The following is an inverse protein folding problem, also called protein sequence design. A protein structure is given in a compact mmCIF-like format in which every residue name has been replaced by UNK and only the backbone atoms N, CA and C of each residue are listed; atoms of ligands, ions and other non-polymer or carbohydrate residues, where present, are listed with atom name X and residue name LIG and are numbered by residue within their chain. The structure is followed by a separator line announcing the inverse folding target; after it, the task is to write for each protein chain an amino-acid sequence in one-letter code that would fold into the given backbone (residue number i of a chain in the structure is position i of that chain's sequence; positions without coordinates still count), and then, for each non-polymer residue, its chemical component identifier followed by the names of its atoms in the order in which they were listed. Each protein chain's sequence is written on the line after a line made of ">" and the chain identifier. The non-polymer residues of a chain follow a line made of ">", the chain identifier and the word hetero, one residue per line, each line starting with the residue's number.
data_IF_826401544117
#
_entry.id   IF_826401544117
#
_cell.length_a   1.000
_cell.length_b   1.000
_cell.length_c   1.000
_cell.angle_alpha   90.00
_cell.angle_beta   90.00
_cell.angle_gamma   90.00
#
_symmetry.space_group_name_H-M   'P 1'
#
loop_
_entity.id
_entity.type
_entity.pdbx_description
1 polymer ?
#
# COMPACT_ATOMS: atom_id res chain seq x y z
N UNK A 1 -38.85 -9.31 22.82
CA UNK A 1 -38.52 -9.77 21.38
C UNK A 1 -37.72 -9.05 20.80
N UNK A 2 -36.45 -9.16 20.82
CA UNK A 2 -35.46 -8.32 20.12
C UNK A 2 -35.36 -8.88 18.63
N UNK A 3 -35.43 -7.83 17.47
CA UNK A 3 -35.44 -8.33 16.32
C UNK A 3 -33.59 -7.87 16.31
N UNK A 4 -33.21 -9.16 16.36
CA UNK A 4 -31.80 -9.02 16.10
C UNK A 4 -31.71 -8.62 13.96
N UNK A 5 -31.44 -7.69 13.60
CA UNK A 5 -30.83 -7.51 12.76
C UNK A 5 -29.67 -8.34 12.16
N UNK A 6 -29.93 -9.23 11.14
CA UNK A 6 -28.66 -9.82 10.98
C UNK A 6 -28.45 -8.73 9.35
N UNK A 7 -27.65 -7.74 10.11
CA UNK A 7 -27.20 -7.07 7.93
C UNK A 7 -26.19 -8.25 7.16
N UNK A 8 -25.93 -9.00 6.39
CA UNK A 8 -25.50 -9.86 6.29
C UNK A 8 -23.95 -8.85 6.04
N UNK A 9 -23.08 -9.97 6.50
CA UNK A 9 -21.46 -9.35 6.20
C UNK A 9 -21.38 -8.97 4.81
N UNK A 10 -20.49 -8.26 4.93
CA UNK A 10 -20.64 -7.65 3.17
C UNK A 10 -19.00 -8.20 2.78
N UNK A 11 -18.98 -9.79 2.88
CA UNK A 11 -17.59 -11.00 2.78
C UNK A 11 -17.26 -11.22 1.62
N UNK A 12 -18.66 -11.02 0.88
CA UNK A 12 -18.88 -11.75 -0.94
C UNK A 12 -18.26 -11.03 -1.79
N UNK A 13 -17.82 -9.43 -1.76
CA UNK A 13 -17.14 -8.60 -2.82
C UNK A 13 -16.08 -9.24 -2.69
N UNK A 14 -15.45 -9.70 -3.93
CA UNK A 14 -14.16 -10.64 -4.09
C UNK A 14 -13.34 -9.31 -3.97
N UNK A 15 -12.26 -8.58 -3.23
CA UNK A 15 -11.31 -7.71 -3.30
C UNK A 15 -10.77 -8.14 -4.52
N UNK A 16 -10.84 -6.99 -5.54
CA UNK A 16 -10.13 -7.40 -6.89
C UNK A 16 -8.68 -7.57 -6.63
N UNK A 17 -7.80 -8.78 -7.06
CA UNK A 17 -6.66 -9.14 -6.87
C UNK A 17 -5.88 -9.16 -8.14
N UNK A 18 -6.39 -8.61 -8.68
CA UNK A 18 -6.47 -8.26 -10.10
C UNK A 18 -5.61 -6.87 -10.44
N UNK A 19 -4.74 -6.53 -10.73
CA UNK A 19 -3.56 -5.41 -10.72
C UNK A 19 -3.56 -5.51 -12.37
N UNK A 20 -3.38 -4.21 -12.84
CA UNK A 20 -2.67 -3.73 -14.28
C UNK A 20 -1.70 -2.97 -14.48
N UNK A 21 -1.01 -3.07 -15.31
CA UNK A 21 -0.06 -1.91 -15.85
C UNK A 21 -0.43 -1.41 -17.27
N UNK A 22 -0.34 -0.77 -17.06
CA UNK A 22 -1.06 0.78 -18.50
C UNK A 22 0.61 1.11 -18.95
N UNK A 23 0.97 0.43 -20.52
CA UNK A 23 2.20 1.22 -20.68
C UNK A 23 1.37 1.95 -22.28
N UNK A 24 2.36 3.15 -22.47
CA UNK A 24 2.22 4.07 -23.58
C UNK A 24 3.56 3.66 -24.56
N UNK A 25 2.57 3.29 -25.23
CA UNK A 25 3.74 2.89 -26.74
C UNK A 25 3.08 3.64 -28.45
N UNK A 26 4.28 3.89 -29.02
CA UNK A 26 4.22 4.83 -30.11
C UNK A 26 4.92 5.86 -29.91
N UNK A 27 4.23 6.70 -31.17
CA UNK A 27 5.15 8.06 -31.32
C UNK A 27 4.52 9.44 -30.71
N UNK A 28 4.50 10.32 -30.33
CA UNK A 28 4.24 11.86 -30.04
C UNK A 28 2.66 11.48 -30.77
N UNK A 29 2.07 11.26 -32.25
CA UNK A 29 1.10 11.43 -32.70
C UNK A 29 0.00 10.64 -32.58
N UNK A 30 0.62 8.99 -31.97
CA UNK A 30 -0.30 8.14 -32.39
C UNK A 30 -0.23 6.83 -31.05
N UNK A 31 -0.37 7.17 -30.15
CA UNK A 31 -0.01 6.83 -28.39
C UNK A 31 -1.02 5.56 -28.81
N UNK A 32 -0.46 4.11 -28.28
CA UNK A 32 -1.87 3.03 -28.04
C UNK A 32 -0.68 2.93 -26.29
N UNK A 33 -2.52 2.55 -25.76
CA UNK A 33 -2.30 1.68 -24.08
C UNK A 33 -2.48 0.76 -24.27
N UNK A 34 -1.15 -0.51 -24.22
CA UNK A 34 -1.51 -1.42 -23.56
C UNK A 34 -1.55 -1.68 -22.71
N UNK A 35 -2.49 -2.72 -21.50
CA UNK A 35 -3.17 -3.19 -20.67
C UNK A 35 -2.75 -4.11 -20.29
N UNK A 36 -1.94 -4.59 -19.61
CA UNK A 36 -1.40 -5.85 -19.22
C UNK A 36 -1.95 -6.54 -18.04
N UNK A 37 -2.18 -7.60 -17.39
CA UNK A 37 -3.36 -8.00 -15.90
C UNK A 37 -1.99 -8.50 -15.38
N UNK A 38 -2.08 -8.21 -14.11
CA UNK A 38 -0.81 -8.76 -12.77
C UNK A 38 -1.41 -9.46 -11.74
N UNK A 39 -0.81 -10.37 -11.20
CA UNK A 39 -1.28 -10.59 -9.76
C UNK A 39 -1.20 -9.71 -9.07
N UNK A 40 -1.50 -9.19 -7.78
CA UNK A 40 -1.21 -8.12 -7.48
C UNK A 40 -0.18 -8.71 -5.66
N UNK A 41 0.20 -8.32 -4.88
CA UNK A 41 0.50 -8.75 -3.44
C UNK A 41 -0.33 -9.54 -3.05
N UNK A 42 0.45 -10.38 -2.01
CA UNK A 42 -0.56 -11.25 -1.34
C UNK A 42 -1.64 -10.34 -0.14
N UNK A 43 -2.79 -10.32 0.12
CA UNK A 43 -3.54 -9.23 1.12
C UNK A 43 -4.22 -10.01 2.18
N UNK A 44 -3.48 -10.85 3.03
CA UNK A 44 -4.70 -11.54 4.02
C UNK A 44 -5.49 -11.08 5.02
N UNK A 45 -5.03 -9.91 5.60
CA UNK A 45 -4.86 -8.66 6.47
C UNK A 45 -6.06 -7.91 6.18
N UNK A 46 -6.71 -8.08 4.77
CA UNK A 46 -7.75 -7.35 3.48
C UNK A 46 -7.28 -5.52 4.09
N UNK A 47 -5.96 -5.44 4.02
CA UNK A 47 -5.28 -3.72 4.05
C UNK A 47 -5.79 -2.88 2.66
N UNK A 48 -6.10 -1.75 3.45
CA UNK A 48 -6.51 -1.16 2.26
C UNK A 48 -6.11 0.64 2.84
N UNK A 49 -6.11 1.41 1.90
CA UNK A 49 -5.66 2.85 1.70
C UNK A 49 -3.88 2.30 1.46
N UNK A 50 -4.10 1.62 0.12
CA UNK A 50 -2.92 1.22 -0.69
C UNK A 50 -2.90 2.23 -1.33
N UNK A 51 -1.52 2.98 -1.43
CA UNK A 51 -1.08 3.77 -2.15
C UNK A 51 -0.12 3.15 -2.95
N UNK A 52 0.15 3.97 -4.09
CA UNK A 52 1.28 3.06 -5.71
C UNK A 52 2.04 4.29 -5.43
N UNK A 53 3.17 3.70 -5.53
CA UNK A 53 4.31 4.89 -5.98
C UNK A 53 5.32 4.30 -6.81
N UNK A 54 5.60 4.69 -8.05
CA UNK A 54 6.66 4.49 -8.85
C UNK A 54 8.17 4.84 -8.19
N UNK A 55 8.99 3.97 -8.06
CA UNK A 55 10.17 4.77 -7.78
C UNK A 55 11.07 3.83 -8.79
N UNK A 56 11.80 4.78 -9.30
CA UNK A 56 12.87 4.08 -10.48
C UNK A 56 11.75 2.91 -11.33
N UNK A 57 12.50 1.96 -11.50
CA UNK A 57 12.08 0.38 -12.29
C UNK A 57 11.35 -0.46 -11.31
N UNK A 58 10.73 0.06 -10.09
CA UNK A 58 10.27 -0.31 -9.04
C UNK A 58 8.89 0.46 -8.86
N UNK A 59 7.76 -0.66 -8.34
CA UNK A 59 6.24 0.05 -8.18
C UNK A 59 6.48 -0.26 -6.46
N UNK A 60 5.94 0.67 -5.73
CA UNK A 60 5.64 0.14 -4.38
C UNK A 60 4.50 0.27 -3.66
N UNK A 61 3.65 -0.62 -3.48
CA UNK A 61 2.48 -0.69 -2.63
C UNK A 61 2.21 -0.69 -1.18
N UNK A 62 1.74 0.46 -0.86
CA UNK A 62 2.18 1.00 0.64
C UNK A 62 0.51 1.07 1.31
N UNK A 63 -0.01 -0.09 2.26
CA UNK A 63 -1.29 0.09 2.93
C UNK A 63 -1.07 0.93 4.06
N UNK A 64 -2.19 0.99 4.79
CA UNK A 64 -1.75 1.11 6.37
C UNK A 64 -3.03 1.27 6.88
N UNK A 65 -4.23 0.42 7.04
CA UNK A 65 -5.53 0.23 7.19
C UNK A 65 -5.96 -1.44 7.45
N UNK A 66 -5.96 -2.09 8.69
CA UNK A 66 -6.51 -2.98 8.44
C UNK A 66 -8.05 -3.04 9.06
N UNK A 67 -8.99 -4.01 8.76
CA UNK A 67 -10.04 -4.21 9.74
C UNK A 67 -9.64 -4.54 11.34
N UNK A 68 -10.30 -4.03 12.45
CA UNK A 68 -10.35 -3.95 13.75
C UNK A 68 -11.23 -5.80 13.53
N UNK A 69 -10.63 -7.01 13.43
CA UNK A 69 -11.04 -8.02 14.00
C UNK A 69 -11.91 -8.26 15.74
N UNK A 70 -11.27 -7.05 16.54
CA UNK A 70 -12.11 -6.89 18.08
C UNK A 70 -13.26 -6.14 17.81
N UNK A 71 -13.14 -5.33 16.83
CA UNK A 71 -14.10 -4.25 16.98
C UNK A 71 -14.77 -4.03 15.50
N UNK A 72 -16.04 -4.31 15.55
CA UNK A 72 -16.78 -4.13 14.07
C UNK A 72 -16.79 -2.83 13.24
N UNK A 73 -16.28 -2.50 12.60
CA UNK A 73 -16.54 -1.13 11.85
C UNK A 73 -15.57 0.26 12.04
N UNK A 74 -14.16 -0.25 13.40
CA UNK A 74 -13.27 0.29 13.21
C UNK A 74 -12.25 -0.69 12.56
N UNK A 75 -11.23 0.07 12.26
CA UNK A 75 -9.25 -0.47 11.58
C UNK A 75 -8.53 0.14 12.00
N UNK A 76 -7.85 -0.73 12.52
CA UNK A 76 -6.09 -0.25 12.65
C UNK A 76 -5.18 0.05 12.20
N UNK A 77 -4.19 0.71 12.52
CA UNK A 77 -3.05 1.09 11.51
C UNK A 77 -1.99 -0.30 11.41
N UNK A 78 -2.03 -1.11 9.95
CA UNK A 78 -1.45 -1.94 10.12
C UNK A 78 -0.41 -1.47 8.69
N UNK A 79 1.16 -2.52 8.37
CA UNK A 79 2.08 -2.50 7.93
C UNK A 79 1.74 -3.37 7.01
N UNK A 80 1.95 -2.45 5.75
CA UNK A 80 1.72 -3.23 4.27
C UNK A 80 2.82 -2.61 3.14
N UNK A 81 3.64 -3.23 2.79
CA UNK A 81 5.37 -2.75 1.90
C UNK A 81 5.43 -3.51 1.08
N UNK A 82 5.04 -3.99 0.22
CA UNK A 82 5.50 -4.53 -1.38
C UNK A 82 5.97 -3.89 -2.21
N UNK A 83 6.63 -4.65 -2.72
CA UNK A 83 7.68 -3.97 -3.86
C UNK A 83 7.72 -5.04 -5.42
N UNK A 84 7.11 -4.36 -6.27
CA UNK A 84 7.11 -4.52 -7.50
C UNK A 84 8.21 -4.48 -8.35
N UNK A 85 8.74 -5.26 -9.15
CA UNK A 85 10.47 -4.62 -9.55
C UNK A 85 9.64 -5.23 -11.14
N UNK A 86 9.42 -3.93 -11.84
CA UNK A 86 8.75 -4.33 -13.42
C UNK A 86 9.88 -5.11 -14.10
N UNK A 87 11.04 -5.04 -13.99
CA UNK A 87 12.17 -5.75 -14.48
C UNK A 87 11.72 -7.31 -14.75
N UNK A 88 11.44 -7.90 -13.48
CA UNK A 88 11.21 -9.57 -13.17
C UNK A 88 9.90 -9.83 -12.95
N UNK A 89 8.90 -8.97 -13.07
CA UNK A 89 7.18 -9.34 -13.21
C UNK A 89 7.22 -10.00 -11.75
N UNK A 90 7.83 -9.41 -10.34
CA UNK A 90 7.36 -10.43 -9.29
C UNK A 90 7.45 -9.33 -8.14
N UNK A 91 6.69 -9.38 -6.93
CA UNK A 91 6.18 -9.07 -5.85
C UNK A 91 7.39 -9.67 -4.29
N UNK A 92 7.73 -8.52 -4.14
CA UNK A 92 8.55 -8.90 -3.21
C UNK A 92 7.30 -8.40 -1.31
N UNK A 93 7.88 -8.79 -0.32
CA UNK A 93 7.03 -8.13 1.15
C UNK A 93 8.39 -7.42 1.47
N UNK A 94 8.23 -6.55 1.93
CA UNK A 94 9.34 -6.11 2.73
C UNK A 94 9.15 -5.41 4.48
N UNK A 95 9.47 -6.28 5.24
CA UNK A 95 8.68 -6.59 6.88
C UNK A 95 8.92 -5.52 7.24
N UNK A 96 8.02 -5.23 8.33
CA UNK A 96 8.24 -4.36 9.45
C UNK A 96 9.99 -4.11 10.05
N UNK A 97 10.09 -3.66 10.52
CA UNK A 97 11.48 -3.33 11.93
C UNK A 97 11.14 -2.74 12.71
N UNK A 98 11.16 -2.90 13.58
CA UNK A 98 11.02 -1.95 14.99
C UNK A 98 12.06 -1.38 15.13
N UNK A 99 11.57 0.25 15.24
CA UNK A 99 12.69 1.34 15.55
C UNK A 99 13.53 1.62 14.30
N UNK A 100 13.56 1.09 13.15
CA UNK A 100 14.05 1.14 11.90
C UNK A 100 12.99 1.66 11.03
N UNK A 101 12.06 1.08 10.78
CA UNK A 101 10.76 1.11 10.34
C UNK A 101 9.87 2.45 10.95
N UNK A 102 9.45 3.19 9.60
CA UNK A 102 8.17 4.23 10.09
C UNK A 102 6.98 3.55 10.90
N UNK A 103 6.56 4.16 12.45
CA UNK A 103 5.42 3.78 13.04
C UNK A 103 4.23 3.55 12.62
N UNK A 104 3.47 2.16 12.84
CA UNK A 104 2.12 2.74 11.87
C UNK A 104 1.18 3.51 11.89
N UNK A 105 0.50 3.67 10.90
CA UNK A 105 -0.15 5.21 11.05
C UNK A 105 -1.09 4.95 9.69
N UNK A 106 -2.49 5.32 9.83
CA UNK A 106 -3.38 6.04 9.07
C UNK A 106 -3.01 6.52 7.99
N UNK A 107 -3.26 6.70 6.98
CA UNK A 107 -3.54 7.81 5.96
C UNK A 107 -2.10 8.59 5.79
N UNK A 108 -1.40 8.36 5.86
CA UNK A 108 0.24 9.15 5.44
C UNK A 108 -0.06 9.41 3.99
N UNK A 109 1.11 10.40 4.04
CA UNK A 109 1.29 11.02 2.36
C UNK A 109 2.70 10.00 1.86
N UNK A 110 2.12 10.00 0.90
CA UNK A 110 3.50 8.60 0.22
C UNK A 110 4.10 8.99 -0.86
N UNK A 111 4.55 9.63 -1.35
CA UNK A 111 6.05 10.07 -3.04
C UNK A 111 7.30 10.01 -3.19
N UNK A 112 7.59 9.72 -4.19
CA UNK A 112 8.79 9.53 -5.00
C UNK A 112 9.56 10.61 -4.54
N UNK A 113 10.85 10.47 -4.49
CA UNK A 113 11.81 12.02 -5.07
C UNK A 113 13.10 11.11 -5.41
N UNK A 114 13.75 11.15 -7.13
CA UNK A 114 14.74 10.71 -7.32
C UNK A 114 14.65 8.64 -6.86
N UNK A 115 15.31 8.28 -6.03
CA UNK A 115 15.31 6.69 -5.50
C UNK A 115 14.75 6.85 -4.75
N UNK A 116 13.96 7.83 -4.00
CA UNK A 116 13.56 7.31 -2.18
C UNK A 116 11.91 7.28 -2.57
N UNK A 117 11.58 6.72 -1.52
CA UNK A 117 9.96 7.12 -1.30
C UNK A 117 10.18 7.50 0.01
N UNK A 118 9.23 8.74 0.13
CA UNK A 118 8.99 9.57 1.27
C UNK A 118 7.98 9.52 1.61
N UNK A 119 7.48 9.12 3.04
CA UNK A 119 6.50 8.48 3.76
C UNK A 119 6.26 10.36 5.11
N UNK A 120 5.30 10.72 4.66
CA UNK A 120 5.45 11.76 6.05
C UNK A 120 3.27 11.62 6.12
N UNK A 121 3.34 12.33 7.59
CA UNK A 121 2.68 13.09 8.37
C UNK A 121 1.52 11.98 8.48
N UNK A 122 0.49 11.24 8.40
CA UNK A 122 -0.78 10.33 8.70
C UNK A 122 -1.09 10.62 9.85
N UNK A 123 -1.59 9.01 10.92
CA UNK A 123 -2.46 9.61 11.88
C UNK A 123 -1.96 8.88 13.05
N UNK A 124 -1.20 8.52 14.02
CA UNK A 124 -0.50 7.26 14.73
C UNK A 124 -1.89 6.63 15.63
N UNK A 125 -1.31 5.51 15.95
CA UNK A 125 -2.23 4.82 16.96
C UNK A 125 -2.45 5.47 18.01
N UNK A 126 -2.19 6.63 18.35
CA UNK A 126 -2.28 6.76 19.99
C UNK A 126 -3.01 8.49 19.47
N UNK A 127 -3.49 8.47 18.25
CA UNK A 127 -4.50 9.89 18.01
C UNK A 127 -3.42 10.73 17.95
N UNK A 128 -1.87 10.82 18.15
CA UNK A 128 -1.17 11.97 18.16
C UNK A 128 -0.77 11.64 16.02
N UNK A 129 -0.57 13.05 15.92
CA UNK A 129 0.20 13.12 14.58
C UNK A 129 1.33 13.53 14.10
N UNK A 130 1.99 11.66 13.94
CA UNK A 130 3.96 11.79 14.12
C UNK A 130 3.90 12.98 12.68
N UNK A 131 4.86 14.30 13.49
CA UNK A 131 5.47 15.07 12.76
C UNK A 131 6.84 14.67 12.10
N UNK A 132 7.08 13.56 11.91
CA UNK A 132 8.42 12.82 11.05
C UNK A 132 7.93 12.53 9.66
N UNK A 133 9.09 12.42 8.95
CA UNK A 133 9.28 12.34 7.45
C UNK A 133 10.12 11.40 7.56
N UNK A 134 9.93 10.30 6.73
CA UNK A 134 10.69 8.68 6.68
C UNK A 134 10.96 8.85 5.19
N UNK A 135 12.38 8.51 4.46
CA UNK A 135 12.82 7.91 3.53
C UNK A 135 13.00 6.50 3.14
N UNK A 136 12.42 5.87 2.14
CA UNK A 136 13.15 4.77 2.12
C UNK A 136 13.85 4.32 0.76
N UNK A 137 15.05 3.93 0.88
CA UNK A 137 15.60 3.32 -0.34
C UNK A 137 15.59 1.81 -0.68
N UNK A 138 14.97 2.30 -2.53
CA UNK A 138 15.10 0.92 -2.68
C UNK A 138 16.19 0.05 -3.22
N UNK A 139 17.43 0.93 -3.14
CA UNK A 139 18.86 0.01 -3.25
C UNK A 139 19.33 -0.57 -2.28
N UNK A 140 18.74 -0.04 -0.95
CA UNK A 140 18.92 -0.64 0.87
C UNK A 140 18.10 -1.16 1.51
N UNK A 141 16.68 -1.12 0.83
CA UNK A 141 15.72 -1.57 1.21
C UNK A 141 15.15 -0.88 3.02
N UNK A 142 15.85 0.08 3.04
CA UNK A 142 15.65 0.53 4.51
C UNK A 142 15.61 1.93 4.52
N UNK A 143 14.38 2.45 5.78
CA UNK A 143 14.19 3.04 6.15
C UNK A 143 15.08 4.33 6.90
N UNK A 144 15.24 5.50 6.42
CA UNK A 144 15.88 6.68 7.23
C UNK A 144 14.88 7.92 7.62
N UNK A 145 15.33 8.33 9.25
CA UNK A 145 14.08 9.93 9.37
C UNK A 145 15.29 10.85 9.64
#
# INVERSE_FOLDING_TARGET
>A
MVMESHMPRTSDIPVATQWFIYSLTGEVENYTVKIEPIDGPSNPDEVYDIQLVRVRDSVVAFGTLAPDEATIGQAVPHWFLHVYCIATGVWHEIPYVAGESPTHRGFPLLFAVGDTLVLTGGIGVDTEWPVDTWEWSVCTERWTK
#
